data_IF_807134154655
#
_entry.id   IF_807134154655
#
_cell.length_a   1.000
_cell.length_b   1.000
_cell.length_c   1.000
_cell.angle_alpha   90.00
_cell.angle_beta   90.00
_cell.angle_gamma   90.00
#
_symmetry.space_group_name_H-M   'P 1'
#
loop_
_entity.id
_entity.type
_entity.pdbx_description
1 polymer ?
#
# COMPACT_ATOMS: atom_id res chain seq x y z
N UNK A 1 -6.61 -17.09 19.00
CA UNK A 1 -8.27 -16.56 18.78
C UNK A 1 -8.15 -15.29 20.23
N UNK A 2 -6.46 -15.33 20.65
CA UNK A 2 -6.19 -14.00 21.38
C UNK A 2 -6.41 -12.61 20.73
N UNK A 3 -5.84 -12.58 19.56
CA UNK A 3 -5.69 -11.03 18.62
C UNK A 3 -7.74 -10.55 18.37
N UNK A 4 -8.61 -11.69 17.86
CA UNK A 4 -9.75 -11.61 17.81
C UNK A 4 -10.76 -11.39 19.00
N UNK A 5 -10.54 -11.44 19.76
CA UNK A 5 -11.11 -11.23 21.52
C UNK A 5 -10.16 -9.75 21.71
N UNK A 6 -9.10 -9.48 21.58
CA UNK A 6 -8.33 -8.18 21.98
C UNK A 6 -9.06 -7.17 20.67
N UNK A 7 -9.01 -7.28 19.51
CA UNK A 7 -10.04 -6.39 18.98
C UNK A 7 -11.59 -6.24 18.98
N UNK A 8 -11.90 -7.42 18.85
CA UNK A 8 -13.61 -6.84 19.72
C UNK A 8 -13.22 -6.11 21.25
N UNK A 9 -12.73 -6.61 22.23
CA UNK A 9 -12.65 -6.03 23.03
C UNK A 9 -12.33 -4.18 22.86
N UNK A 10 -11.52 -3.95 21.88
CA UNK A 10 -10.76 -2.49 21.82
C UNK A 10 -12.54 -1.33 21.22
N UNK A 11 -12.83 -2.59 20.09
CA UNK A 11 -14.08 -2.00 19.63
C UNK A 11 -15.20 -1.22 20.39
N UNK A 12 -15.15 -2.15 21.41
CA UNK A 12 -16.15 -2.12 22.60
C UNK A 12 -15.45 -1.01 23.58
N UNK A 13 -14.63 -1.18 24.00
CA UNK A 13 -14.34 -0.02 24.61
C UNK A 13 -13.99 1.39 23.87
N UNK A 14 -13.47 1.61 23.43
CA UNK A 14 -13.91 2.85 22.34
C UNK A 14 -14.97 3.22 21.92
N UNK A 15 -16.13 2.68 21.85
CA UNK A 15 -17.61 2.79 21.97
C UNK A 15 -18.40 3.10 22.78
N UNK A 16 -17.61 2.11 23.90
CA UNK A 16 -18.30 3.11 25.18
C UNK A 16 -17.60 4.30 25.79
N UNK A 17 -16.43 4.75 25.21
CA UNK A 17 -15.60 6.02 26.13
C UNK A 17 -16.67 6.73 24.88
N UNK A 18 -16.50 6.88 23.75
CA UNK A 18 -17.45 7.58 22.33
C UNK A 18 -18.67 7.71 23.02
N UNK A 19 -19.47 6.84 23.91
CA UNK A 19 -20.64 7.04 24.70
C UNK A 19 -20.29 8.03 25.25
N UNK A 20 -19.57 7.34 26.75
CA UNK A 20 -19.25 8.60 27.20
C UNK A 20 -18.77 10.04 27.04
N UNK A 21 -18.54 10.33 25.87
CA UNK A 21 -17.75 12.03 25.04
C UNK A 21 -19.05 12.40 24.52
N UNK A 22 -20.23 11.41 24.22
CA UNK A 22 -21.24 11.79 23.09
C UNK A 22 -20.68 12.34 21.75
N UNK A 23 -19.70 11.24 21.46
CA UNK A 23 -19.50 11.02 19.77
C UNK A 23 -20.74 11.00 19.37
N UNK A 24 -20.75 11.18 17.82
CA UNK A 24 -21.89 10.75 16.92
C UNK A 24 -21.38 10.71 15.74
N UNK A 25 -21.20 9.44 14.81
CA UNK A 25 -21.17 9.30 13.15
C UNK A 25 -21.73 10.59 12.26
N UNK A 26 -20.68 10.82 11.64
CA UNK A 26 -20.90 12.48 10.71
C UNK A 26 -22.38 11.36 9.35
N UNK A 27 -22.80 12.79 9.23
CA UNK A 27 -23.83 11.96 7.76
C UNK A 27 -22.89 11.16 6.76
N UNK A 28 -21.73 11.30 6.28
CA UNK A 28 -21.24 10.47 5.58
C UNK A 28 -20.99 9.14 6.04
N UNK A 29 -20.50 8.99 7.07
CA UNK A 29 -20.68 7.94 7.90
C UNK A 29 -22.14 7.03 7.98
N UNK A 30 -23.25 7.89 8.18
CA UNK A 30 -24.09 7.03 8.37
C UNK A 30 -24.75 6.42 7.00
N UNK A 31 -24.30 7.72 6.10
CA UNK A 31 -25.04 6.69 4.11
C UNK A 31 -24.14 5.99 4.16
N UNK A 32 -22.90 5.45 4.30
CA UNK A 32 -21.60 4.57 4.02
C UNK A 32 -22.56 3.49 4.75
N UNK A 33 -23.25 3.67 6.17
CA UNK A 33 -23.34 2.26 6.82
C UNK A 33 -24.88 1.66 5.86
N UNK A 34 -25.32 2.77 5.54
CA UNK A 34 -27.17 2.32 5.11
C UNK A 34 -26.60 1.96 3.46
N UNK A 35 -25.82 2.07 2.97
CA UNK A 35 -25.06 1.13 1.39
C UNK A 35 -24.75 0.15 1.73
N UNK A 36 -24.50 -0.38 3.18
CA UNK A 36 -23.84 -1.85 3.20
C UNK A 36 -24.82 -2.49 2.61
N UNK A 37 -25.85 -2.95 3.12
CA UNK A 37 -26.95 -4.05 2.78
C UNK A 37 -27.08 -4.33 0.89
N UNK A 38 -27.43 -2.70 0.78
CA UNK A 38 -27.15 -3.11 -1.41
C UNK A 38 -25.55 -3.49 -1.48
N UNK A 39 -24.70 -2.85 -0.85
CA UNK A 39 -23.31 -3.60 -1.36
C UNK A 39 -22.91 -5.10 -1.15
N UNK A 40 -23.62 -5.72 0.02
CA UNK A 40 -23.72 -7.18 -0.07
C UNK A 40 -23.93 -7.98 -1.35
N UNK A 41 -25.73 -7.56 -1.70
CA UNK A 41 -26.34 -8.19 -2.52
C UNK A 41 -25.38 -7.99 -3.87
N UNK A 42 -24.68 -7.01 -4.26
CA UNK A 42 -23.77 -6.87 -5.58
C UNK A 42 -22.59 -7.52 -5.25
N UNK A 43 -22.02 -7.65 -3.83
CA UNK A 43 -21.06 -8.89 -3.68
C UNK A 43 -21.40 -9.96 -4.01
N UNK A 44 -22.34 -10.58 -3.55
CA UNK A 44 -23.15 -12.07 -3.92
C UNK A 44 -23.29 -12.34 -5.29
N UNK A 45 -23.72 -11.06 -5.85
CA UNK A 45 -24.07 -11.21 -7.85
C UNK A 45 -22.31 -10.95 -7.91
N UNK A 46 -21.85 -10.88 -7.65
CA UNK A 46 -20.06 -11.26 -8.33
C UNK A 46 -19.88 -12.62 -8.36
N UNK A 47 -19.92 -12.87 -7.29
CA UNK A 47 -19.98 -13.94 -6.41
C UNK A 47 -20.65 -15.81 -7.01
N UNK A 48 -21.76 -15.22 -7.66
CA UNK A 48 -22.39 -15.95 -8.10
C UNK A 48 -23.29 -16.94 -6.77
N UNK A 49 -23.65 -15.82 -6.27
CA UNK A 49 -24.75 -16.04 -4.96
C UNK A 49 -25.96 -15.78 -4.99
N UNK A 50 -26.94 -16.49 -4.27
CA UNK A 50 -28.04 -16.06 -4.63
C UNK A 50 -28.64 -14.22 -4.02
N UNK A 51 -27.79 -14.12 -2.56
CA UNK A 51 -28.19 -12.80 -1.79
C UNK A 51 -26.88 -12.69 -0.82
N UNK A 52 -26.34 -11.41 -0.61
CA UNK A 52 -26.20 -11.06 0.40
C UNK A 52 -25.99 -11.58 1.66
N UNK A 53 -26.73 -12.40 1.74
CA UNK A 53 -27.64 -12.97 3.17
C UNK A 53 -26.97 -15.12 2.76
N UNK A 54 -26.68 -15.03 1.80
CA UNK A 54 -26.13 -16.59 1.25
C UNK A 54 -24.87 -16.36 1.45
N UNK A 55 -24.26 -15.11 0.81
CA UNK A 55 -22.64 -14.58 0.83
C UNK A 55 -22.40 -14.89 2.18
N UNK A 56 -22.91 -14.22 3.50
CA UNK A 56 -22.59 -13.80 4.54
C UNK A 56 -22.61 -15.19 5.39
N UNK A 57 -23.42 -15.63 5.22
CA UNK A 57 -23.75 -17.43 5.63
C UNK A 57 -22.38 -18.09 5.19
N UNK A 58 -22.00 -18.12 4.19
CA UNK A 58 -20.48 -18.89 3.39
C UNK A 58 -19.23 -18.12 4.15
N UNK A 59 -19.62 -17.15 4.40
CA UNK A 59 -17.97 -16.30 4.98
C UNK A 59 -18.35 -16.43 6.20
N UNK A 60 -19.33 -16.39 7.14
CA UNK A 60 -19.74 -16.48 8.48
C UNK A 60 -20.32 -17.42 9.03
N UNK A 61 -20.58 -18.14 8.38
CA UNK A 61 -21.46 -19.49 9.19
C UNK A 61 -22.94 -19.01 9.23
N UNK A 62 -23.78 -20.40 9.40
CA UNK A 62 -25.27 -20.46 9.43
C UNK A 62 -25.98 -19.19 10.00
N UNK A 63 -25.64 -18.54 11.17
CA UNK A 63 -26.32 -18.44 11.53
C UNK A 63 -25.76 -16.61 11.23
N UNK A 64 -25.12 -16.45 10.63
CA UNK A 64 -24.97 -14.62 10.50
C UNK A 64 -26.23 -14.08 9.72
N UNK A 65 -26.35 -13.04 10.48
CA UNK A 65 -27.47 -12.05 9.45
C UNK A 65 -27.07 -10.60 9.04
N UNK A 66 -27.79 -10.17 8.22
CA UNK A 66 -27.63 -8.94 7.42
C UNK A 66 -27.76 -7.56 8.75
N UNK A 67 -28.74 -8.19 9.60
CA UNK A 67 -28.25 -7.27 10.73
C UNK A 67 -27.36 -6.87 11.45
N UNK A 68 -26.95 -8.60 12.10
CA UNK A 68 -25.71 -8.70 12.94
C UNK A 68 -24.35 -8.22 12.08
N UNK A 69 -23.95 -8.19 11.22
CA UNK A 69 -23.34 -7.47 10.22
C UNK A 69 -23.33 -6.44 10.08
N UNK A 70 -24.62 -5.48 9.57
CA UNK A 70 -24.25 -4.17 10.10
C UNK A 70 -23.79 -3.54 10.77
N UNK A 71 -25.07 -3.89 12.30
CA UNK A 71 -24.39 -3.51 13.24
C UNK A 71 -22.79 -3.60 13.88
N UNK A 72 -22.09 -4.62 13.60
CA UNK A 72 -20.70 -4.65 13.90
C UNK A 72 -19.89 -4.05 12.92
N UNK A 73 -20.23 -3.38 11.69
CA UNK A 73 -20.06 -2.44 10.93
C UNK A 73 -20.10 -0.95 11.48
N UNK A 74 -21.29 -0.76 12.06
CA UNK A 74 -21.35 0.33 12.47
C UNK A 74 -20.44 0.52 13.66
N UNK A 75 -20.35 -0.37 14.90
CA UNK A 75 -19.53 -0.20 16.29
C UNK A 75 -17.68 -0.48 15.55
N UNK A 76 -17.53 -1.24 14.78
CA UNK A 76 -16.29 -1.05 13.94
C UNK A 76 -16.06 0.72 13.37
N UNK A 77 -16.74 1.07 12.43
CA UNK A 77 -16.61 2.19 11.52
C UNK A 77 -16.48 3.47 12.87
N UNK A 78 -17.36 3.45 14.23
CA UNK A 78 -17.48 4.34 14.97
C UNK A 78 -16.07 4.46 16.01
N UNK A 79 -16.09 3.17 16.09
CA UNK A 79 -14.34 3.16 17.03
C UNK A 79 -13.42 3.84 16.36
N UNK A 80 -13.37 3.41 15.43
CA UNK A 80 -12.09 3.86 13.86
C UNK A 80 -12.17 5.23 13.82
N UNK A 81 -13.74 6.08 13.70
CA UNK A 81 -13.79 7.64 13.76
C UNK A 81 -13.32 7.73 15.14
N UNK A 82 -13.79 7.51 16.32
CA UNK A 82 -13.36 7.75 17.51
C UNK A 82 -12.09 7.93 17.63
N UNK A 83 -11.40 6.62 17.51
CA UNK A 83 -9.98 6.50 17.78
C UNK A 83 -9.15 7.98 16.63
N UNK A 84 -9.44 7.84 15.44
CA UNK A 84 -9.06 9.10 14.61
C UNK A 84 -9.01 10.10 15.43
N UNK A 85 -10.32 10.67 15.61
CA UNK A 85 -10.43 12.18 16.44
C UNK A 85 -9.23 12.35 17.51
N UNK A 86 -9.65 10.99 18.54
CA UNK A 86 -8.70 11.36 19.88
C UNK A 86 -6.88 11.13 19.41
N UNK A 87 -6.35 10.65 18.05
CA UNK A 87 -5.19 10.91 17.26
C UNK A 87 -5.04 12.24 17.06
N UNK A 88 -6.12 12.80 16.09
CA UNK A 88 -6.13 14.50 15.71
C UNK A 88 -5.94 14.76 17.00
N UNK A 89 -6.61 15.17 18.28
CA UNK A 89 -6.48 15.95 19.42
C UNK A 89 -4.74 15.96 20.01
N UNK A 90 -3.71 14.20 19.95
CA UNK A 90 -2.51 14.21 20.18
C UNK A 90 -1.65 15.27 19.97
N UNK A 91 -0.87 16.43 20.71
CA UNK A 91 -0.11 16.92 20.44
C UNK A 91 1.46 16.45 20.80
N UNK A 92 2.60 16.33 20.39
CA UNK A 92 3.82 16.40 20.77
C UNK A 92 4.72 17.76 20.33
N UNK A 93 5.61 17.84 21.51
CA UNK A 93 6.78 18.60 21.25
C UNK A 93 8.07 18.32 20.54
N UNK A 94 8.38 19.43 19.96
CA UNK A 94 9.59 18.80 18.93
C UNK A 94 10.12 17.58 19.94
N UNK A 95 11.12 18.42 21.24
CA UNK A 95 11.83 17.76 22.02
C UNK A 95 11.00 16.15 22.46
N UNK A 96 9.88 16.05 22.29
CA UNK A 96 9.54 14.32 22.79
C UNK A 96 9.33 13.52 20.85
N UNK A 97 9.03 14.43 20.17
CA UNK A 97 9.40 13.64 18.65
C UNK A 97 11.05 12.94 18.99
N UNK A 98 11.86 13.81 19.25
CA UNK A 98 12.99 13.97 18.93
C UNK A 98 13.92 12.87 19.79
N UNK A 99 13.53 12.66 21.08
CA UNK A 99 13.41 12.12 22.39
C UNK A 99 12.70 10.86 22.14
N UNK A 100 12.27 10.58 21.38
CA UNK A 100 11.37 9.25 20.39
C UNK A 100 12.32 8.39 19.75
N UNK A 101 13.08 9.61 18.61
CA UNK A 101 13.61 9.13 17.54
C UNK A 101 15.31 8.81 17.71
N UNK A 102 15.60 9.20 19.07
CA UNK A 102 16.91 8.84 19.89
C UNK A 102 16.89 7.49 20.40
N UNK A 103 15.72 7.35 21.39
CA UNK A 103 15.10 6.08 21.76
C UNK A 103 15.08 4.70 21.05
N UNK A 104 14.91 4.91 19.73
CA UNK A 104 14.34 4.01 18.48
C UNK A 104 15.20 4.51 17.58
N UNK A 105 16.66 5.13 17.34
CA UNK A 105 17.81 5.20 16.70
C UNK A 105 18.20 3.85 16.40
N UNK A 106 18.23 2.42 16.93
CA UNK A 106 19.06 1.60 16.17
C UNK A 106 17.83 0.86 15.22
N UNK A 107 16.66 0.97 14.80
CA UNK A 107 15.43 0.89 13.99
C UNK A 107 15.38 1.81 12.71
N UNK A 108 15.62 2.85 13.39
CA UNK A 108 15.58 3.67 12.32
C UNK A 108 16.69 4.36 11.40
N UNK A 109 18.00 3.49 11.69
CA UNK A 109 19.24 3.28 11.24
C UNK A 109 19.02 2.05 10.49
N UNK A 110 18.22 1.00 10.87
CA UNK A 110 18.44 -0.26 9.98
C UNK A 110 17.35 0.57 8.91
N UNK A 111 16.40 1.02 8.95
CA UNK A 111 15.09 1.37 8.16
C UNK A 111 15.96 2.45 7.25
N UNK A 112 16.84 3.05 7.41
CA UNK A 112 17.70 4.34 6.29
C UNK A 112 17.20 5.45 7.00
N UNK A 113 16.83 5.63 8.21
CA UNK A 113 15.86 6.90 8.10
C UNK A 113 17.39 7.85 8.98
N UNK A 114 17.71 8.45 8.44
CA UNK A 114 18.52 9.67 8.96
C UNK A 114 18.37 10.48 9.60
N UNK A 115 18.65 11.34 10.50
CA UNK A 115 18.10 12.26 11.28
C UNK A 115 19.49 13.44 10.90
N UNK A 116 18.55 14.30 9.28
CA UNK A 116 19.27 15.09 8.88
C UNK A 116 17.87 16.01 8.62
N UNK A 117 17.97 17.03 9.33
CA UNK A 117 17.52 18.65 9.52
C UNK A 117 17.23 19.40 8.31
N UNK A 118 17.17 18.65 6.98
CA UNK A 118 16.68 19.42 5.62
C UNK A 118 15.38 18.68 5.18
N UNK A 119 14.68 20.11 5.10
CA UNK A 119 13.64 19.67 4.32
C UNK A 119 13.47 18.77 3.10
N UNK A 120 12.21 18.07 2.71
CA UNK A 120 11.93 17.14 1.41
C UNK A 120 11.93 18.35 0.31
N UNK A 121 12.05 17.76 -0.48
CA UNK A 121 12.12 18.60 -2.08
C UNK A 121 11.21 18.13 -2.96
N UNK A 122 10.24 18.19 -4.00
CA UNK A 122 9.93 18.60 -5.00
C UNK A 122 10.88 18.60 -6.26
N UNK A 123 10.79 17.50 -7.08
CA UNK A 123 11.64 17.60 -8.13
C UNK A 123 11.27 17.12 -9.43
N UNK A 124 11.84 17.82 -10.87
CA UNK A 124 11.13 16.84 -12.28
C UNK A 124 12.23 16.34 -12.16
N UNK A 125 12.59 15.00 -13.42
CA UNK A 125 13.33 14.62 -13.95
C UNK A 125 13.21 13.69 -15.48
N UNK A 126 13.89 13.97 -16.43
CA UNK A 126 14.20 12.95 -17.22
C UNK A 126 15.21 12.25 -17.62
N UNK A 127 15.28 10.91 -17.40
CA UNK A 127 16.38 10.24 -17.55
C UNK A 127 16.23 9.92 -18.79
N UNK A 128 17.87 9.63 -19.80
CA UNK A 128 18.43 9.15 -20.69
C UNK A 128 19.59 8.41 -20.84
N UNK A 129 18.93 7.39 -20.53
CA UNK A 129 20.05 5.97 -20.05
C UNK A 129 20.79 5.69 -21.54
N UNK A 130 22.33 4.97 -21.31
CA UNK A 130 23.08 4.99 -22.19
C UNK A 130 22.23 3.60 -23.18
N UNK A 131 22.28 3.58 -24.43
CA UNK A 131 21.67 2.63 -25.27
C UNK A 131 22.28 1.58 -25.45
N UNK A 132 23.82 1.11 -25.66
CA UNK A 132 24.59 0.29 -26.13
C UNK A 132 25.22 -0.06 -24.88
N UNK A 133 25.00 -1.78 -24.38
CA UNK A 133 26.07 -2.33 -23.47
C UNK A 133 26.79 -3.49 -24.34
N UNK A 134 27.75 -3.73 -23.42
CA UNK A 134 29.11 -4.55 -23.62
C UNK A 134 28.06 -5.96 -23.30
N UNK A 135 29.05 -7.02 -23.63
CA UNK A 135 29.10 -8.75 -23.35
C UNK A 135 28.80 -8.52 -21.81
N UNK A 136 29.51 -8.38 -20.74
CA UNK A 136 29.15 -7.63 -19.42
C UNK A 136 28.09 -7.15 -18.68
N UNK A 137 27.30 -6.14 -19.38
CA UNK A 137 25.99 -5.40 -18.84
C UNK A 137 27.05 -4.20 -18.65
N UNK A 138 28.34 -3.73 -18.96
CA UNK A 138 28.14 -2.61 -18.70
C UNK A 138 28.15 -1.38 -19.95
N UNK A 139 27.77 -0.21 -20.28
CA UNK A 139 27.63 0.86 -21.30
C UNK A 139 29.09 1.15 -21.86
N UNK A 140 29.35 1.38 -23.25
CA UNK A 140 30.15 1.56 -24.06
C UNK A 140 30.67 3.42 -23.48
N UNK A 141 31.74 3.56 -23.55
CA UNK A 141 31.91 5.04 -23.64
C UNK A 141 31.27 6.14 -24.89
N UNK A 142 31.41 5.83 -25.87
CA UNK A 142 30.62 6.28 -26.88
C UNK A 142 28.77 6.13 -26.27
N UNK A 143 28.28 4.97 -25.83
CA UNK A 143 26.73 5.29 -25.31
C UNK A 143 26.78 5.99 -24.07
N UNK A 144 27.64 6.23 -23.65
CA UNK A 144 27.22 7.50 -22.14
C UNK A 144 27.77 8.76 -22.92
N UNK A 145 28.62 8.73 -24.29
CA UNK A 145 28.80 10.45 -24.57
C UNK A 145 27.30 10.26 -25.18
N UNK A 146 26.80 9.79 -26.03
CA UNK A 146 25.13 10.23 -26.63
C UNK A 146 24.65 10.32 -25.76
N UNK A 147 23.90 9.97 -24.53
CA UNK A 147 23.31 9.93 -23.62
C UNK A 147 23.15 11.55 -23.09
N UNK A 148 24.47 11.82 -22.76
CA UNK A 148 24.82 12.82 -22.25
C UNK A 148 24.21 14.19 -23.64
N UNK A 149 24.69 14.11 -24.49
CA UNK A 149 24.26 14.59 -25.48
C UNK A 149 22.86 14.97 -25.61
N UNK A 150 22.03 14.06 -25.62
CA UNK A 150 20.83 13.77 -26.09
C UNK A 150 19.88 14.34 -24.89
N UNK A 151 20.81 14.23 -23.17
CA UNK A 151 20.54 15.39 -21.52
C UNK A 151 20.32 16.50 -22.01
N UNK A 152 21.39 17.13 -22.95
CA UNK A 152 22.39 18.14 -23.34
C UNK A 152 20.93 19.01 -23.99
N UNK A 153 20.70 18.38 -25.00
CA UNK A 153 19.96 18.33 -26.39
C UNK A 153 18.35 18.83 -26.03
N UNK A 154 17.80 17.85 -24.82
CA UNK A 154 16.42 18.17 -23.92
C UNK A 154 16.56 19.47 -23.30
N UNK A 155 17.24 19.29 -22.68
CA UNK A 155 17.46 20.80 -21.57
C UNK A 155 17.50 21.77 -22.46
N UNK A 156 17.99 21.98 -23.88
CA UNK A 156 18.75 22.90 -24.34
C UNK A 156 17.12 23.54 -25.30
N UNK A 157 16.76 22.34 -25.88
CA UNK A 157 15.37 22.74 -26.07
C UNK A 157 14.30 23.15 -25.69
N UNK A 158 13.71 22.62 -24.55
CA UNK A 158 13.17 23.30 -23.42
C UNK A 158 13.28 25.04 -22.82
N UNK A 159 14.86 25.10 -22.79
CA UNK A 159 14.97 26.28 -22.45
C UNK A 159 14.76 27.55 -23.94
N UNK A 160 14.87 27.03 -24.74
CA UNK A 160 14.40 27.31 -25.87
C UNK A 160 13.25 27.30 -26.44
N UNK A 161 12.11 26.91 -25.29
CA UNK A 161 10.89 26.85 -25.68
C UNK A 161 10.10 28.17 -25.08
N UNK A 162 8.72 27.46 -24.18
CA UNK A 162 8.15 27.90 -23.11
C UNK A 162 8.95 27.99 -21.57
N UNK A 163 9.92 27.00 -21.36
CA UNK A 163 10.90 26.79 -20.51
C UNK A 163 10.12 27.07 -18.71
N UNK A 164 8.92 26.63 -18.65
CA UNK A 164 7.69 26.40 -17.60
C UNK A 164 7.96 24.82 -16.97
N UNK A 165 7.34 24.66 -16.05
CA UNK A 165 7.39 23.60 -14.96
C UNK A 165 6.66 23.20 -16.01
N UNK A 166 5.40 22.98 -16.35
CA UNK A 166 4.43 22.30 -17.39
C UNK A 166 5.11 21.59 -18.17
N UNK A 167 5.81 22.58 -19.57
CA UNK A 167 6.37 22.22 -20.81
C UNK A 167 8.13 21.21 -20.35
N UNK A 168 8.26 21.41 -18.93
CA UNK A 168 9.09 20.32 -18.52
C UNK A 168 8.29 19.29 -18.14
N UNK A 169 7.40 18.71 -17.81
CA UNK A 169 6.50 17.97 -17.13
C UNK A 169 6.09 17.01 -18.46
N UNK A 170 5.67 18.03 -19.73
CA UNK A 170 5.27 17.79 -21.58
C UNK A 170 6.33 16.61 -21.80
N UNK A 171 7.76 17.58 -21.63
CA UNK A 171 8.88 16.71 -22.18
C UNK A 171 9.03 15.35 -21.56
N UNK A 172 8.71 15.35 -20.06
CA UNK A 172 9.33 14.10 -19.49
C UNK A 172 8.27 12.81 -19.68
N UNK A 173 7.05 13.28 -19.78
CA UNK A 173 6.51 12.39 -20.37
C UNK A 173 6.61 11.73 -21.59
N UNK A 174 6.94 12.95 -22.97
CA UNK A 174 7.45 12.41 -24.19
C UNK A 174 8.92 12.14 -24.09
N UNK A 175 10.32 11.88 -23.14
CA UNK A 175 10.79 11.79 -23.62
C UNK A 175 12.09 10.78 -22.48
N UNK A 176 11.30 10.74 -21.05
CA UNK A 176 12.32 9.88 -20.08
C UNK A 176 11.85 8.44 -20.36
N UNK A 177 13.08 7.98 -19.75
CA UNK A 177 12.83 6.31 -19.79
C UNK A 177 13.06 5.82 -18.98
N UNK A 178 13.02 6.96 -17.74
CA UNK A 178 12.50 6.30 -16.12
C UNK A 178 11.16 6.30 -15.78
N UNK A 179 10.78 4.35 -16.01
CA UNK A 179 9.75 3.77 -15.80
C UNK A 179 8.48 4.21 -14.59
N UNK A 180 8.99 4.98 -13.19
CA UNK A 180 8.65 5.51 -12.35
C UNK A 180 7.98 6.45 -12.25
N UNK A 181 8.47 7.54 -13.32
CA UNK A 181 7.97 8.83 -13.09
C UNK A 181 7.42 9.30 -14.32
N UNK A 182 8.02 8.99 -15.88
CA UNK A 182 7.33 9.04 -17.15
C UNK A 182 6.15 9.38 -17.33
N UNK A 183 5.33 8.87 -16.44
CA UNK A 183 3.76 9.14 -16.93
C UNK A 183 3.21 10.15 -16.12
N UNK A 184 3.87 10.56 -15.15
CA UNK A 184 3.16 11.57 -14.10
C UNK A 184 4.17 12.89 -14.44
N UNK A 185 4.64 13.64 -15.63
CA UNK A 185 5.64 14.16 -15.92
C UNK A 185 6.99 14.58 -15.40
N UNK A 186 7.53 13.55 -15.06
CA UNK A 186 9.08 13.09 -14.29
C UNK A 186 9.48 13.47 -12.81
N UNK A 187 7.83 13.60 -12.50
CA UNK A 187 7.54 14.18 -10.70
C UNK A 187 8.12 13.01 -9.70
N UNK A 188 8.95 13.69 -8.76
CA UNK A 188 8.77 12.95 -7.40
C UNK A 188 9.03 14.00 -6.39
N UNK A 189 7.79 13.98 -5.65
CA UNK A 189 7.31 14.34 -4.23
C UNK A 189 8.45 14.16 -3.24
N UNK A 190 8.24 14.56 -1.92
CA UNK A 190 8.73 14.54 -0.66
C UNK A 190 10.04 13.60 -0.67
N UNK A 191 10.77 14.29 -1.65
CA UNK A 191 12.50 13.34 -2.16
C UNK A 191 13.11 13.88 -0.61
N UNK A 192 13.96 12.72 0.54
CA UNK A 192 14.36 13.53 1.34
C UNK A 192 15.55 12.74 1.08
N UNK A 193 16.75 13.50 2.29
CA UNK A 193 18.27 12.97 1.88
C UNK A 193 18.17 11.67 1.92
N UNK A 194 19.17 11.46 1.01
CA UNK A 194 19.59 9.46 0.81
C UNK A 194 18.68 8.79 0.80
N UNK A 195 17.60 9.38 -0.20
CA UNK A 195 16.24 8.33 -0.46
C UNK A 195 16.96 8.10 -1.99
N UNK A 196 17.81 8.95 -2.33
CA UNK A 196 18.29 9.15 -4.27
C UNK A 196 19.36 8.80 -4.31
N UNK A 197 20.16 8.27 -5.60
CA UNK A 197 21.90 7.69 -5.33
C UNK A 197 22.31 9.17 -5.31
N UNK A 198 23.28 9.40 -4.32
CA UNK A 198 24.81 10.57 -4.24
C UNK A 198 24.31 11.45 -5.44
N UNK A 199 24.90 11.50 -6.65
CA UNK A 199 24.97 12.68 -7.09
C UNK A 199 23.37 13.12 -7.62
N UNK A 200 22.32 12.01 -7.59
CA UNK A 200 21.05 13.46 -7.64
C UNK A 200 20.71 13.65 -6.34
N UNK A 201 20.90 13.03 -5.10
CA UNK A 201 20.70 13.95 -4.20
C UNK A 201 21.55 14.93 -3.56
N UNK A 202 22.73 14.86 -3.57
CA UNK A 202 23.84 16.46 -3.66
C UNK A 202 22.86 17.45 -4.34
N UNK A 203 22.65 17.00 -5.81
CA UNK A 203 21.58 18.00 -6.92
C UNK A 203 20.52 18.61 -6.07
N UNK A 204 19.79 17.80 -5.73
CA UNK A 204 18.17 18.00 -5.04
C UNK A 204 18.69 18.72 -3.12
N UNK A 205 19.48 18.83 -2.84
CA UNK A 205 19.83 19.15 -1.54
C UNK A 205 21.01 20.21 -1.66
N UNK A 206 21.00 20.76 -2.74
CA UNK A 206 22.48 22.21 -2.98
C UNK A 206 21.45 23.13 -2.08
N UNK A 207 22.09 23.76 -1.33
CA UNK A 207 21.24 24.89 -0.34
C UNK A 207 21.12 26.34 -0.90
N UNK A 208 21.73 26.36 -2.05
CA UNK A 208 21.23 27.14 -3.20
C UNK A 208 20.36 27.57 -4.47
N UNK A 209 20.12 25.77 -4.38
CA UNK A 209 18.66 25.62 -5.02
C UNK A 209 17.36 26.49 -5.27
N UNK A 210 16.86 26.94 -5.75
CA UNK A 210 15.67 27.68 -6.26
C UNK A 210 14.72 26.97 -7.25
N UNK A 211 13.41 27.17 -6.68
CA UNK A 211 12.22 26.84 -7.71
C UNK A 211 12.79 27.28 -9.15
N UNK A 212 12.47 26.61 -10.36
CA UNK A 212 12.84 26.54 -11.52
C UNK A 212 14.18 26.19 -12.13
N UNK A 213 14.91 26.08 -11.10
CA UNK A 213 16.71 25.61 -11.40
C UNK A 213 16.82 24.47 -11.98
N UNK A 214 17.42 24.35 -13.39
CA UNK A 214 17.98 23.00 -14.16
C UNK A 214 19.11 22.55 -14.00
N UNK A 215 19.55 21.31 -13.79
CA UNK A 215 20.55 20.95 -14.58
C UNK A 215 20.95 19.44 -15.24
N UNK A 216 21.76 19.23 -15.43
CA UNK A 216 22.34 17.58 -15.82
C UNK A 216 23.13 16.69 -14.39
N UNK A 217 22.61 15.88 -14.30
CA UNK A 217 22.97 15.22 -13.25
C UNK A 217 23.52 13.44 -13.67
N UNK A 218 24.28 13.13 -13.47
CA UNK A 218 24.85 11.58 -14.20
C UNK A 218 25.30 11.01 -12.53
N UNK A 219 24.21 9.67 -13.02
CA UNK A 219 24.10 8.87 -12.24
C UNK A 219 24.63 7.04 -12.92
N UNK A 220 24.54 6.10 -11.92
CA UNK A 220 24.94 5.08 -12.96
C UNK A 220 23.79 4.56 -13.64
N UNK A 221 21.93 4.85 -13.68
CA UNK A 221 21.43 4.68 -14.18
C UNK A 221 21.42 5.74 -15.88
N UNK A 222 22.16 6.65 -16.27
CA UNK A 222 21.99 7.21 -16.93
C UNK A 222 22.19 9.10 -17.02
N UNK A 223 21.85 10.17 -17.48
CA UNK A 223 21.93 11.23 -17.18
C UNK A 223 20.41 11.41 -16.61
N UNK A 224 20.10 12.51 -15.88
CA UNK A 224 19.13 12.87 -15.55
C UNK A 224 18.90 14.32 -15.85
N UNK A 225 18.26 15.03 -16.64
CA UNK A 225 17.82 16.18 -16.93
C UNK A 225 16.80 17.08 -15.37
N UNK A 226 17.50 17.64 -14.98
CA UNK A 226 16.58 17.98 -13.42
C UNK A 226 15.76 19.38 -13.53
N UNK A 227 14.49 19.48 -13.06
CA UNK A 227 13.75 20.52 -12.57
C UNK A 227 13.48 20.54 -11.06
N UNK A 228 13.83 21.64 -10.23
CA UNK A 228 13.58 21.67 -9.16
C UNK A 228 12.27 22.66 -8.71
N UNK A 229 11.28 21.69 -8.67
CA UNK A 229 9.64 22.37 -8.13
C UNK A 229 10.07 22.78 -7.15
N UNK A 230 9.90 22.71 -5.86
CA UNK A 230 9.82 23.44 -4.78
C UNK A 230 10.52 23.02 -3.52
N UNK A 231 10.48 23.49 -2.36
CA UNK A 231 11.54 22.88 -1.09
C UNK A 231 10.30 22.95 0.23
N UNK A 232 9.89 22.21 0.44
CA UNK A 232 9.21 21.74 1.31
C UNK A 232 9.28 22.58 3.09
N UNK A 233 8.43 22.51 3.91
CA UNK A 233 9.09 22.59 5.38
C UNK A 233 9.10 21.61 6.12
N UNK A 234 8.42 20.20 5.73
CA UNK A 234 8.54 19.01 6.48
C UNK A 234 10.36 17.96 6.86
N UNK A 235 10.65 17.53 7.27
CA UNK A 235 11.59 17.07 7.64
C UNK A 235 11.33 15.51 7.87
N UNK A 236 11.74 14.64 6.60
CA UNK A 236 11.84 13.14 6.64
C UNK A 236 11.62 12.68 8.21
N UNK A 237 12.59 12.66 8.55
CA UNK A 237 13.29 11.24 9.86
C UNK A 237 12.32 12.19 11.44
N UNK A 238 11.33 13.84 11.42
CA UNK A 238 10.70 14.42 12.35
C UNK A 238 9.82 13.94 12.13
N UNK A 239 9.07 13.47 10.83
CA UNK A 239 7.73 13.15 10.34
C UNK A 239 7.18 11.80 10.72
N UNK A 240 8.68 10.87 10.27
CA UNK A 240 8.76 9.69 10.89
C UNK A 240 8.30 9.50 11.72
N UNK A 241 9.89 9.61 12.53
CA UNK A 241 9.14 9.79 14.52
C UNK A 241 7.82 10.23 14.87
N UNK A 242 7.67 11.15 14.46
CA UNK A 242 5.66 11.61 15.02
C UNK A 242 4.93 10.78 14.29
N UNK A 243 4.91 10.76 13.63
CA UNK A 243 4.20 9.13 13.37
C UNK A 243 3.89 8.12 13.89
N UNK A 244 5.55 7.30 14.30
CA UNK A 244 5.56 6.26 14.71
C UNK A 244 5.36 6.72 16.59
N UNK A 245 5.50 7.78 16.99
CA UNK A 245 5.02 7.99 18.43
C UNK A 245 3.46 8.16 18.46
N UNK A 246 2.58 8.73 17.65
CA UNK A 246 1.25 9.16 17.79
C UNK A 246 0.71 7.15 18.02
N UNK A 247 1.49 6.63 16.89
CA UNK A 247 0.78 5.08 16.81
C UNK A 247 1.32 4.34 17.93
N UNK A 248 2.30 4.67 18.58
CA UNK A 248 2.78 4.05 20.03
C UNK A 248 1.65 4.65 21.00
N UNK A 249 1.47 5.88 20.78
CA UNK A 249 0.54 6.39 22.17
C UNK A 249 -1.11 6.04 21.44
N UNK A 250 -1.57 6.07 20.43
CA UNK A 250 -2.76 5.28 20.10
C UNK A 250 -3.36 3.65 20.60
N UNK A 251 -1.93 3.22 20.50
CA UNK A 251 -1.70 1.74 20.93
C UNK A 251 -2.05 1.76 22.79
N UNK A 252 -0.95 2.66 23.61
CA UNK A 252 -1.37 2.80 24.77
C UNK A 252 -2.58 3.05 24.99
N UNK A 253 -3.13 4.04 24.26
CA UNK A 253 -4.95 4.57 24.61
C UNK A 253 -5.55 3.80 24.58
N UNK A 254 -5.85 2.69 23.47
CA UNK A 254 -5.87 1.56 23.43
C UNK A 254 -6.24 0.26 24.86
N UNK A 255 -4.99 0.31 24.83
CA UNK A 255 -4.65 -1.02 26.46
C UNK A 255 -5.27 -0.21 27.10
N UNK A 256 -5.13 1.07 27.86
CA UNK A 256 -5.52 2.03 28.79
C UNK A 256 -7.60 1.61 28.80
N UNK A 257 -8.02 2.01 27.67
CA UNK A 257 -9.09 2.14 27.56
C UNK A 257 -9.55 -0.01 27.88
N UNK A 258 -9.10 -0.61 27.55
CA UNK A 258 -9.62 -2.16 27.91
C UNK A 258 -9.32 -1.77 29.01
N UNK A 259 -8.34 -1.55 29.47
CA UNK A 259 -8.27 -1.99 31.41
C UNK A 259 -9.33 -0.89 32.15
N UNK A 260 -9.87 0.02 31.65
CA UNK A 260 -11.06 0.60 31.81
C UNK A 260 -12.13 0.16 31.77
N UNK A 261 -12.40 -0.50 30.89
CA UNK A 261 -13.42 -1.27 30.29
C UNK A 261 -13.41 -2.77 30.25
N UNK A 262 -13.20 -3.44 31.22
CA UNK A 262 -12.89 -4.40 31.01
C UNK A 262 -13.86 -5.61 30.70
N UNK A 263 -13.50 -6.81 29.43
CA UNK A 263 -14.28 -7.56 28.95
C UNK A 263 -14.63 -9.17 29.25
N UNK A 264 -15.08 -9.07 30.07
CA UNK A 264 -14.99 -11.24 30.34
C UNK A 264 -15.94 -11.90 29.18
N UNK A 265 -14.66 -12.43 28.59
CA UNK A 265 -15.26 -13.69 27.28
C UNK A 265 -15.75 -14.78 28.56
N UNK A 266 -17.03 -15.38 27.77
CA UNK A 266 -17.65 -15.93 28.87
C UNK A 266 -17.24 -17.49 27.89
N UNK A 267 -17.18 -17.97 28.48
CA UNK A 267 -17.09 -19.74 27.58
C UNK A 267 -18.47 -19.98 27.04
N UNK A 268 -19.87 -19.34 27.44
CA UNK A 268 -20.85 -19.89 26.26
C UNK A 268 -20.43 -18.61 25.06
N UNK A 269 -20.37 -17.57 25.03
CA UNK A 269 -19.64 -16.51 24.36
C UNK A 269 -18.88 -17.20 23.17
N UNK A 270 -17.76 -18.02 23.81
CA UNK A 270 -16.51 -18.68 22.55
C UNK A 270 -17.13 -19.94 21.94
N UNK A 271 -18.17 -20.47 22.69
CA UNK A 271 -18.84 -21.43 21.97
C UNK A 271 -19.43 -21.38 20.51
N UNK A 272 -20.16 -20.35 20.12
CA UNK A 272 -20.12 -19.67 19.03
C UNK A 272 -18.93 -19.96 18.26
N UNK A 273 -18.04 -19.92 18.69
CA UNK A 273 -16.45 -19.35 17.29
C UNK A 273 -16.19 -21.00 17.57
N UNK A 274 -16.35 -21.94 18.30
CA UNK A 274 -16.21 -23.70 18.09
C UNK A 274 -17.01 -24.09 17.14
N UNK A 275 -18.13 -23.53 17.33
CA UNK A 275 -19.64 -24.35 15.84
C UNK A 275 -18.68 -23.59 14.76
N UNK A 276 -18.55 -22.37 14.53
CA UNK A 276 -17.71 -22.28 13.17
C UNK A 276 -16.52 -22.88 12.95
N UNK A 277 -15.48 -23.39 13.93
CA UNK A 277 -14.25 -23.82 13.36
C UNK A 277 -15.05 -25.29 12.78
N UNK A 278 -15.75 -26.17 13.57
CA UNK A 278 -16.18 -27.62 13.50
C UNK A 278 -17.03 -27.49 11.72
N UNK A 279 -17.81 -26.58 11.58
CA UNK A 279 -18.59 -26.14 10.45
C UNK A 279 -17.84 -25.79 9.34
N UNK A 280 -16.78 -24.96 9.75
CA UNK A 280 -15.46 -24.89 8.38
C UNK A 280 -14.84 -26.04 8.30
N UNK A 281 -14.39 -26.63 9.51
CA UNK A 281 -13.64 -28.50 9.09
C UNK A 281 -14.28 -29.40 8.41
N UNK A 282 -15.93 -29.52 8.05
CA UNK A 282 -16.75 -29.83 7.65
C UNK A 282 -16.41 -29.34 6.53
N UNK A 283 -16.87 -28.43 6.04
CA UNK A 283 -17.20 -27.67 4.76
C UNK A 283 -15.90 -28.07 4.03
N UNK A 284 -14.38 -27.87 4.45
CA UNK A 284 -12.89 -28.51 4.00
C UNK A 284 -12.78 -29.56 3.85
N UNK A 285 -13.58 -30.51 4.53
CA UNK A 285 -13.42 -31.83 4.68
C UNK A 285 -14.36 -32.45 3.26
N UNK A 286 -15.80 -31.65 3.41
CA UNK A 286 -16.35 -31.89 1.78
C UNK A 286 -15.96 -31.43 0.64
N UNK A 287 -14.69 -30.28 0.65
CA UNK A 287 -14.39 -30.02 -0.54
C UNK A 287 -13.16 -30.33 -1.15
N UNK A 288 -12.04 -30.80 0.01
CA UNK A 288 -11.76 -32.15 -0.51
C UNK A 288 -12.04 -33.72 -1.01
N UNK A 289 -12.91 -33.86 -0.73
CA UNK A 289 -13.95 -35.21 -0.54
C UNK A 289 -13.75 -34.94 -2.17
N UNK A 290 -14.68 -34.00 -2.78
CA UNK A 290 -15.42 -33.48 -4.47
C UNK A 290 -14.02 -33.73 -5.02
N UNK A 291 -12.55 -32.70 -4.54
CA UNK A 291 -12.11 -32.72 -5.51
C UNK A 291 -11.46 -33.59 -5.79
N UNK A 292 -11.20 -34.59 -4.42
CA UNK A 292 -10.61 -36.15 -4.91
C UNK A 292 -11.80 -36.79 -5.93
N UNK A 293 -12.91 -36.80 -5.63
CA UNK A 293 -13.66 -37.70 -5.92
C UNK A 293 -13.66 -36.89 -8.29
N UNK A 294 -13.42 -35.89 -8.37
CA UNK A 294 -13.29 -35.64 -9.30
C UNK A 294 -11.87 -35.72 -10.26
N UNK A 295 -10.69 -35.79 -9.35
CA UNK A 295 -9.35 -36.37 -9.74
C UNK A 295 -9.38 -37.95 -10.37
N UNK A 296 -10.12 -38.79 -9.50
CA UNK A 296 -10.74 -40.31 -9.50
C UNK A 296 -11.27 -40.54 -11.07
N UNK A 297 -12.41 -39.99 -11.27
CA UNK A 297 -13.19 -39.51 -12.25
C UNK A 297 -12.37 -39.00 -13.65
N UNK A 298 -11.66 -38.53 -13.59
CA UNK A 298 -10.44 -38.00 -15.13
C UNK A 298 -9.50 -39.06 -15.34
N UNK A 299 -8.73 -40.17 -14.25
CA UNK A 299 -8.30 -40.75 -14.71
C UNK A 299 -9.04 -42.33 -15.08
N UNK A 300 -10.10 -42.32 -15.35
CA UNK A 300 -11.20 -43.62 -15.54
C UNK A 300 -11.64 -43.20 -17.07
N UNK A 301 -11.45 -41.99 -17.43
CA UNK A 301 -11.43 -41.61 -19.03
C UNK A 301 -10.68 -41.66 -19.87
N UNK A 302 -9.15 -41.96 -19.42
CA UNK A 302 -8.14 -42.24 -20.46
C UNK A 302 -7.39 -43.02 -20.59
N UNK A 303 -7.73 -44.84 -20.23
CA UNK A 303 -7.49 -45.44 -20.57
C UNK A 303 -8.50 -46.62 -21.42
N UNK A 304 -9.34 -45.77 -22.15
CA UNK A 304 -10.36 -46.86 -23.28
C UNK A 304 -9.77 -46.18 -25.02
N UNK A 305 -8.66 -45.83 -25.53
CA UNK A 305 -8.27 -45.43 -26.89
C UNK A 305 -7.10 -45.95 -27.12
N UNK A 306 -6.71 -46.94 -27.07
CA UNK A 306 -5.28 -47.87 -27.26
C UNK A 306 -5.16 -48.76 -27.38
N UNK A 307 -6.21 -49.49 -28.81
CA UNK A 307 -6.38 -51.12 -29.08
C UNK A 307 -7.35 -50.75 -30.36
N UNK A 308 -6.17 -50.64 -31.74
CA UNK A 308 -7.43 -50.98 -32.77
C UNK A 308 -6.11 -50.72 -33.81
N UNK A 309 -5.83 -51.55 -34.23
CA UNK A 309 -5.40 -51.99 -36.12
C UNK A 309 -3.76 -51.14 -36.53
N UNK A 310 -3.07 -52.01 -36.69
CA UNK A 310 -2.03 -51.83 -37.58
C UNK A 310 -2.38 -52.44 -38.80
N UNK A 311 -1.16 -52.10 -39.72
CA UNK A 311 -1.54 -52.90 -41.13
C UNK A 311 -1.30 -51.80 -42.43
N UNK A 312 -0.39 -52.18 -43.10
CA UNK A 312 -0.13 -51.61 -44.50
C UNK A 312 -0.07 -50.41 -45.15
N UNK A 313 1.33 -50.19 -45.28
CA UNK A 313 1.92 -50.70 -46.24
C UNK A 313 2.08 -49.67 -47.43
N UNK A 314 3.46 -49.03 -48.01
CA UNK A 314 4.04 -49.44 -49.25
C UNK A 314 3.62 -48.17 -50.09
N UNK A 315 4.90 -47.87 -50.97
CA UNK A 315 5.23 -47.49 -52.39
C UNK A 315 4.88 -46.08 -52.61
N UNK A 316 6.07 -45.31 -53.34
CA UNK A 316 5.81 -44.25 -54.27
C UNK A 316 5.75 -42.42 -54.29
N UNK A 317 7.10 -42.22 -54.16
CA UNK A 317 7.50 -41.69 -55.26
C UNK A 317 8.43 -40.42 -54.70
#
# INVERSE_FOLDING_TARGET
MTGAADMFHSITALNLEADAAGFELSEEDQAQLDAIAQSLDATADYYGMESGLAYLQASFGPKATVEDYVAFARDNLRASRYLEKLMDEMEFTDAEISDYYDQNADTYAENRVEKIDKPMVNVRHILVMPAEQNEDGTYTDEAWAEAEQKAQELLDSWKAGEATEESFAALANESSEDPGSNTNGGLYEDVYPGQMVDSFDAWCFDEARQPGDTGIVKTDYGYHVMYFVSKGEEIFWFETAKGDLLSERAADLEDALREKYPMELTLENAAIFDVQAEDRAAANAAAEEAAQSDTASAETDGTQEAAGEGAQEAANE
#
